data_IF_447017852868
#
_entry.id   IF_447017852868
#
_cell.length_a   1.000
_cell.length_b   1.000
_cell.length_c   1.000
_cell.angle_alpha   90.00
_cell.angle_beta   90.00
_cell.angle_gamma   90.00
#
_symmetry.space_group_name_H-M   'P 1'
#
loop_
_entity.id
_entity.type
_entity.pdbx_description
1 polymer ?
#
# COMPACT_ATOMS: atom_id res chain seq x y z
N UNK A 1 -0.45 11.87 -3.32
CA UNK A 1 -0.53 10.72 -4.33
C UNK A 1 -1.04 10.87 -5.94
N UNK A 2 -0.17 11.00 -6.83
CA UNK A 2 -0.06 11.29 -8.46
C UNK A 2 -0.52 10.13 -9.03
N UNK A 3 -1.60 9.93 -10.51
CA UNK A 3 -1.52 9.22 -10.79
C UNK A 3 -1.27 9.44 -12.17
N UNK A 4 -0.79 8.67 -12.98
CA UNK A 4 -1.08 8.74 -15.07
C UNK A 4 -2.04 7.68 -15.31
N UNK A 5 -2.60 6.78 -14.47
CA UNK A 5 -4.01 6.15 -15.07
C UNK A 5 -4.86 5.91 -14.10
N UNK A 6 -5.70 4.55 -14.36
CA UNK A 6 -6.74 4.56 -13.47
C UNK A 6 -6.70 4.36 -11.62
N UNK A 7 -4.80 3.73 -11.69
CA UNK A 7 -5.15 3.50 -10.39
C UNK A 7 -5.09 4.74 -9.76
N UNK A 8 -5.01 4.23 -8.12
CA UNK A 8 -5.51 5.19 -7.22
C UNK A 8 -3.85 6.46 -7.05
N UNK A 9 -2.79 5.29 -7.69
CA UNK A 9 -1.51 6.10 -7.87
C UNK A 9 -0.32 5.52 -8.45
N UNK A 10 0.33 6.26 -9.10
CA UNK A 10 1.84 5.62 -9.84
C UNK A 10 3.19 6.08 -9.00
N UNK A 11 2.54 7.53 -8.41
CA UNK A 11 3.44 8.16 -7.59
C UNK A 11 3.14 8.32 -6.30
N UNK A 12 3.68 8.22 -5.24
CA UNK A 12 3.35 8.70 -3.74
C UNK A 12 4.70 9.74 -3.31
N UNK A 13 4.33 10.89 -3.01
CA UNK A 13 5.15 11.47 -2.40
C UNK A 13 4.33 11.76 -0.67
N UNK A 14 5.69 11.59 -0.10
CA UNK A 14 5.64 11.13 1.84
C UNK A 14 6.90 12.46 2.17
N UNK A 15 6.22 13.47 3.16
CA UNK A 15 6.98 14.13 3.66
C UNK A 15 8.23 13.76 4.89
N UNK A 16 9.14 13.66 4.17
CA UNK A 16 10.84 13.22 5.14
C UNK A 16 11.95 14.24 5.48
N UNK A 17 12.36 13.53 6.09
CA UNK A 17 13.99 14.10 6.42
C UNK A 17 14.78 14.73 5.47
N UNK A 18 14.74 14.09 4.67
CA UNK A 18 15.63 13.64 3.35
C UNK A 18 14.80 13.23 1.93
N UNK A 19 15.54 13.81 1.05
CA UNK A 19 14.89 13.29 -0.38
C UNK A 19 15.26 12.22 -0.80
N UNK A 20 14.70 11.15 -1.05
CA UNK A 20 15.06 9.45 -1.22
C UNK A 20 13.73 8.47 -1.52
N UNK A 21 14.34 7.28 -2.53
CA UNK A 21 13.62 6.56 -2.26
C UNK A 21 12.61 5.70 -1.40
N UNK A 22 11.70 5.98 -1.10
CA UNK A 22 10.49 5.23 0.34
C UNK A 22 11.01 3.78 -0.09
N UNK A 23 9.62 3.62 -1.29
CA UNK A 23 9.75 2.06 -1.72
C UNK A 23 9.45 1.89 -3.25
N UNK A 24 9.96 1.06 -3.61
CA UNK A 24 9.05 0.12 -5.32
C UNK A 24 8.12 -0.13 -4.88
N UNK A 25 6.93 -0.45 -5.38
CA UNK A 25 5.82 -0.91 -5.37
C UNK A 25 5.67 -1.90 -6.84
N UNK A 26 5.16 -3.43 -6.51
CA UNK A 26 4.64 -4.52 -7.44
C UNK A 26 3.75 -5.23 -7.28
N UNK A 27 2.69 -4.93 -8.09
CA UNK A 27 1.19 -5.49 -8.04
C UNK A 27 1.24 -6.84 -8.31
N UNK A 28 0.92 -7.58 -7.21
CA UNK A 28 0.51 -9.73 -7.00
C UNK A 28 -1.33 -9.37 -7.76
N UNK A 29 -1.15 -10.57 -8.17
CA UNK A 29 -2.34 -11.18 -8.63
C UNK A 29 -4.00 -10.87 -7.38
N UNK A 30 -3.74 -11.36 -6.15
CA UNK A 30 -4.70 -11.25 -5.46
C UNK A 30 -4.24 -11.35 -3.67
N UNK A 31 -4.63 -11.32 -2.73
CA UNK A 31 -4.34 -11.57 -1.69
C UNK A 31 -3.74 -13.50 -1.26
N UNK A 32 -3.98 -14.28 -1.96
CA UNK A 32 -3.28 -15.47 -1.77
C UNK A 32 -1.74 -15.44 -2.63
N UNK A 33 -1.43 -14.71 -3.71
CA UNK A 33 -0.52 -14.64 -4.37
C UNK A 33 0.56 -13.65 -3.26
N UNK A 34 0.23 -12.67 -2.53
CA UNK A 34 0.33 -12.06 -1.09
C UNK A 34 1.06 -13.08 -0.57
N UNK A 35 0.14 -13.91 0.14
CA UNK A 35 0.54 -15.17 0.68
C UNK A 35 2.04 -16.00 0.14
N UNK A 36 1.71 -16.33 -0.91
CA UNK A 36 3.07 -17.14 -1.49
C UNK A 36 4.43 -16.61 -1.54
N UNK A 37 3.90 -15.42 -2.05
CA UNK A 37 5.25 -14.33 -1.73
C UNK A 37 5.78 -14.47 -0.54
N UNK A 38 5.28 -14.10 0.51
CA UNK A 38 5.58 -14.01 1.86
C UNK A 38 6.25 -15.61 2.60
N UNK A 39 5.75 -16.46 1.77
CA UNK A 39 6.41 -17.80 2.54
C UNK A 39 7.62 -18.32 0.90
N UNK A 40 7.43 -17.21 0.14
CA UNK A 40 8.86 -17.76 -0.74
C UNK A 40 9.91 -16.89 -0.02
N UNK A 41 9.89 -15.39 0.30
CA UNK A 41 10.36 -14.59 1.51
C UNK A 41 10.97 -15.36 2.29
N UNK A 42 10.11 -15.91 3.27
CA UNK A 42 10.50 -17.05 4.63
C UNK A 42 11.78 -17.72 4.43
N UNK A 43 11.22 -18.79 3.25
CA UNK A 43 11.94 -19.87 2.36
C UNK A 43 13.43 -19.28 2.52
N UNK A 44 13.89 -17.85 1.79
CA UNK A 44 14.67 -17.57 1.63
C UNK A 44 15.36 -16.19 2.86
N UNK A 45 15.12 -16.47 3.95
CA UNK A 45 15.31 -16.05 5.36
C UNK A 45 14.95 -14.22 5.26
N UNK A 46 14.21 -14.33 4.20
CA UNK A 46 14.10 -12.26 4.14
C UNK A 46 12.91 -12.21 4.95
N UNK A 47 13.33 -11.33 5.95
CA UNK A 47 11.93 -10.80 6.60
C UNK A 47 11.03 -10.13 6.11
N UNK A 48 10.03 -9.72 6.64
CA UNK A 48 9.20 -8.55 6.45
C UNK A 48 9.75 -7.65 7.30
N UNK A 49 9.28 -6.48 6.79
CA UNK A 49 10.21 -5.13 7.34
C UNK A 49 8.05 -4.49 8.28
N UNK A 50 6.95 -4.42 7.35
CA UNK A 50 5.68 -4.24 7.89
C UNK A 50 4.82 -5.21 7.03
N UNK A 51 3.95 -5.59 7.60
CA UNK A 51 2.53 -6.13 7.00
C UNK A 51 2.59 -7.78 7.46
N UNK A 52 1.71 -8.36 6.54
CA UNK A 52 0.71 -7.96 5.96
C UNK A 52 -0.14 -6.87 6.48
N UNK A 53 -0.67 -5.29 5.74
CA UNK A 53 -1.62 -4.70 6.06
C UNK A 53 -2.88 -4.12 5.28
N UNK A 54 -3.87 -3.58 5.47
CA UNK A 54 -4.82 -3.20 4.35
C UNK A 54 -4.53 -1.53 4.90
N UNK A 55 -4.11 -1.02 4.10
CA UNK A 55 -3.94 0.36 3.77
C UNK A 55 -5.46 0.96 3.86
N UNK A 56 -6.08 1.87 4.43
CA UNK A 56 -6.87 2.59 4.07
C UNK A 56 -7.12 3.57 2.87
N UNK A 57 -6.06 4.29 3.15
CA UNK A 57 -5.22 5.12 1.23
C UNK A 57 -4.98 4.18 0.32
N UNK A 58 -5.38 4.07 -0.82
CA UNK A 58 -6.14 3.11 -1.63
C UNK A 58 -6.54 1.96 -1.74
N UNK A 59 -7.01 1.33 -0.55
CA UNK A 59 -7.51 0.29 -0.13
C UNK A 59 -6.69 -0.84 -0.32
N UNK A 60 -6.01 -1.54 -1.02
CA UNK A 60 -4.47 -1.97 -1.01
C UNK A 60 -4.19 -2.88 -0.19
N UNK A 61 -3.94 -4.09 -0.30
CA UNK A 61 -3.17 -4.61 0.46
C UNK A 61 -1.77 -4.82 0.17
N UNK A 62 -0.98 -4.57 1.47
CA UNK A 62 0.70 -4.29 1.07
C UNK A 62 1.16 -5.46 2.26
N UNK A 63 2.59 -5.63 1.35
CA UNK A 63 3.60 -6.20 2.61
C UNK A 63 4.80 -5.62 2.08
N UNK A 64 5.68 -5.43 3.26
CA UNK A 64 7.23 -4.93 2.98
C UNK A 64 7.97 -5.39 3.12
N UNK A 65 9.32 -5.98 2.34
CA UNK A 65 10.57 -6.27 2.83
C UNK A 65 11.16 -5.45 2.04
N UNK A 66 13.12 -5.32 2.43
CA UNK A 66 13.70 -5.35 2.04
C UNK A 66 14.99 -6.05 0.89
N UNK A 67 15.29 -5.40 -0.05
CA UNK A 67 15.89 -6.55 -1.15
C UNK A 67 17.20 -6.30 -0.67
N UNK A 68 18.28 -7.13 -1.79
CA UNK A 68 20.09 -7.08 -1.20
C UNK A 68 20.07 -5.80 -1.27
N UNK A 69 19.82 -4.54 -2.14
CA UNK A 69 20.87 -3.20 -2.01
C UNK A 69 19.82 -2.71 -0.31
N UNK A 70 19.10 -3.13 0.24
CA UNK A 70 18.59 -2.62 1.31
C UNK A 70 17.45 -1.60 0.73
N UNK A 71 16.51 -1.55 -0.46
CA UNK A 71 15.87 -0.66 -0.76
C UNK A 71 14.45 -1.74 -0.16
N UNK A 72 13.27 -1.04 0.05
CA UNK A 72 11.89 -1.14 0.32
C UNK A 72 11.49 -1.42 -0.51
N UNK A 73 10.63 -2.62 -0.68
CA UNK A 73 10.39 -3.08 -1.91
C UNK A 73 8.71 -3.91 -1.21
N UNK A 74 7.14 -3.59 -1.93
CA UNK A 74 6.26 -3.24 -1.40
C UNK A 74 5.55 -4.22 -2.34
N UNK A 75 5.15 -5.20 -2.07
CA UNK A 75 3.84 -6.36 -2.61
C UNK A 75 2.88 -5.81 -2.23
N UNK A 76 2.12 -5.48 -3.41
CA UNK A 76 0.44 -5.22 -3.24
C UNK A 76 -0.52 -5.85 -4.01
N UNK A 77 -1.82 -5.87 -3.48
CA UNK A 77 -2.67 -6.24 -4.56
C UNK A 77 -3.83 -5.30 -4.04
N UNK A 78 -5.05 -5.69 -5.08
CA UNK A 78 -6.22 -4.83 -5.04
C UNK A 78 -6.08 -3.29 -4.52
N UNK A 79 -5.00 -2.57 -5.12
CA UNK A 79 -5.25 -1.12 -5.52
C UNK A 79 -6.33 -0.56 -5.46
N UNK A 80 -7.25 0.62 -5.38
CA UNK A 80 -8.16 0.97 -5.85
C UNK A 80 -7.96 1.82 -7.17
N UNK A 81 -9.16 1.89 -7.92
CA UNK A 81 -9.10 2.21 -9.06
C UNK A 81 -10.37 3.28 -9.49
N UNK A 82 -9.95 4.58 -10.09
CA UNK A 82 -10.50 6.00 -10.49
C UNK A 82 -11.62 5.40 -11.45
N UNK A 83 -12.51 5.44 -11.12
CA UNK A 83 -13.75 5.70 -12.30
C UNK A 83 -13.64 7.25 -12.65
N UNK A 84 -12.92 8.14 -13.64
CA UNK A 84 -12.58 9.70 -13.99
C UNK A 84 -14.34 10.14 -14.63
N UNK A 85 -14.59 9.50 -15.20
CA UNK A 85 -16.44 10.42 -15.44
C UNK A 85 -16.80 10.46 -14.10
N UNK A 86 -16.58 9.53 -13.35
CA UNK A 86 -17.99 9.56 -11.80
C UNK A 86 -16.39 10.45 -10.85
N UNK A 87 -15.81 10.18 -11.03
CA UNK A 87 -14.93 10.89 -9.33
C UNK A 87 -14.92 10.07 -8.70
N UNK A 88 -15.58 8.57 -8.40
CA UNK A 88 -15.30 7.66 -7.57
C UNK A 88 -14.48 6.57 -7.99
N UNK A 89 -13.88 5.67 -6.48
CA UNK A 89 -13.29 4.46 -6.55
C UNK A 89 -14.84 3.66 -7.53
N UNK A 90 -13.96 2.52 -7.89
CA UNK A 90 -14.65 1.23 -8.37
C UNK A 90 -15.18 0.56 -6.73
N UNK A 91 -16.40 0.45 -6.53
CA UNK A 91 -16.63 0.22 -5.34
C UNK A 91 -16.24 -1.11 -4.94
N UNK A 92 -16.34 -1.07 -3.77
CA UNK A 92 -15.75 -2.42 -3.15
C UNK A 92 -15.67 -2.54 -1.55
N UNK A 93 -16.53 -3.84 -1.24
CA UNK A 93 -16.87 -3.97 0.39
C UNK A 93 -15.81 -3.58 1.65
N UNK A 94 -14.77 -3.49 1.08
CA UNK A 94 -13.62 -2.94 1.97
C UNK A 94 -13.95 -1.30 2.56
N UNK A 95 -14.74 -0.21 1.37
CA UNK A 95 -15.10 1.05 1.98
C UNK A 95 -15.36 1.73 2.66
N UNK A 96 -15.39 2.39 3.01
CA UNK A 96 -16.17 3.24 4.63
C UNK A 96 -17.36 3.73 4.20
N UNK A 97 -16.76 4.25 2.64
CA UNK A 97 -18.36 5.14 2.43
C UNK A 97 -19.22 4.73 0.67
N UNK A 98 -19.91 5.02 0.38
CA UNK A 98 -20.94 4.84 -0.30
C UNK A 98 -21.29 5.98 -0.80
N UNK A 99 -20.66 6.16 -2.39
CA UNK A 99 -19.40 5.97 -3.16
C UNK A 99 -18.09 6.26 -2.19
N UNK A 100 -17.04 5.79 -2.74
CA UNK A 100 -15.94 5.89 -2.18
C UNK A 100 -15.24 7.05 -2.98
N UNK A 101 -14.96 8.26 -2.32
CA UNK A 101 -13.71 9.11 -3.43
C UNK A 101 -12.78 9.04 -2.66
N UNK A 102 -12.52 10.09 -3.75
CA UNK A 102 -10.63 10.65 -2.87
C UNK A 102 -11.15 11.69 -1.57
N UNK A 103 -10.66 11.64 -0.80
CA UNK A 103 -10.55 12.15 0.29
C UNK A 103 -8.92 12.42 1.40
N UNK A 104 -8.86 13.73 2.23
CA UNK A 104 -8.01 14.08 3.22
C UNK A 104 -8.41 12.90 4.38
N UNK A 105 -7.26 11.95 4.37
CA UNK A 105 -7.46 10.96 5.69
C UNK A 105 -7.20 12.16 7.34
N UNK A 106 -8.21 12.24 7.87
CA UNK A 106 -7.90 12.80 9.07
C UNK A 106 -7.58 11.47 10.72
N UNK A 107 -7.90 10.69 10.60
CA UNK A 107 -7.41 9.50 10.55
C UNK A 107 -6.27 8.68 10.42
N UNK A 108 -5.34 9.30 10.52
CA UNK A 108 -3.86 9.03 10.16
C UNK A 108 -3.61 6.81 10.17
N UNK A 109 -4.01 6.29 11.67
CA UNK A 109 -3.87 5.29 11.96
C UNK A 109 -4.94 4.42 10.56
N UNK A 110 -6.32 4.28 10.83
CA UNK A 110 -6.68 3.80 9.96
C UNK A 110 -6.23 3.67 8.40
N UNK A 111 -5.80 5.16 8.01
CA UNK A 111 -4.95 5.26 6.48
C UNK A 111 -4.13 4.36 6.54
N UNK A 112 -3.60 4.57 7.70
CA UNK A 112 -1.80 3.84 7.16
C UNK A 112 -2.31 2.07 7.31
N UNK A 113 -2.93 1.69 8.21
CA UNK A 113 -3.29 0.40 8.33
C UNK A 113 -4.73 0.10 9.42
N UNK A 114 -5.86 -0.39 8.35
CA UNK A 114 -6.95 -0.79 8.93
C UNK A 114 -7.27 -2.02 9.68
N UNK A 115 -6.42 -2.57 9.44
CA UNK A 115 -5.92 -3.69 10.62
C UNK A 115 -4.87 -3.44 11.57
N UNK A 116 -5.20 -2.10 12.04
CA UNK A 116 -4.30 -1.76 13.35
C UNK A 116 -3.16 -1.72 13.66
N UNK A 117 -2.02 -2.75 12.89
CA UNK A 117 -0.68 -2.60 13.13
C UNK A 117 -0.05 -1.20 12.74
N UNK A 118 0.36 0.03 13.02
CA UNK A 118 1.20 0.78 12.97
C UNK A 118 2.15 0.33 12.04
N UNK A 119 2.87 1.68 11.57
CA UNK A 119 4.33 1.22 10.89
C UNK A 119 5.64 0.34 12.24
N UNK A 120 6.63 -0.19 11.78
CA UNK A 120 7.58 0.01 12.62
C UNK A 120 8.16 1.46 13.23
N UNK A 121 9.01 1.63 13.90
CA UNK A 121 9.78 3.27 14.09
C UNK A 121 10.62 3.45 12.98
N UNK A 122 10.80 4.09 12.57
CA UNK A 122 11.77 4.53 11.38
C UNK A 122 11.08 4.11 9.76
N UNK A 123 10.37 3.87 9.70
CA UNK A 123 9.57 3.23 8.43
C UNK A 123 9.39 4.32 7.68
N UNK A 124 8.83 5.41 8.52
CA UNK A 124 8.59 6.77 7.07
C UNK A 124 10.03 8.08 7.23
N UNK A 125 11.29 7.58 7.53
CA UNK A 125 12.36 8.36 8.14
C UNK A 125 12.98 8.24 6.42
#
# INVERSE_FOLDING_TARGET
>A
FLRCGPDHHTINLVSGTAGKMHHIAFELRDWTHIRDACDLLARDRVPLVWGPVRHGIGHNISTYHRNADGQIIELFCELDRVNEELEIYDPRPTHQEFPQKGKIWEDIGMAANMWGTPPPEGFLD
#
